data_IF_462732506049
#
_entry.id   IF_462732506049
#
_cell.length_a   1.000
_cell.length_b   1.000
_cell.length_c   1.000
_cell.angle_alpha   90.00
_cell.angle_beta   90.00
_cell.angle_gamma   90.00
#
_symmetry.space_group_name_H-M   'P 1'
#
loop_
_entity.id
_entity.type
_entity.pdbx_description
1 polymer ?
#
# COMPACT_ATOMS: atom_id res chain seq x y z
N UNK A 1 -19.58 -17.48 50.93
CA UNK A 1 -20.89 -17.87 49.92
C UNK A 1 -21.68 -16.69 48.87
N UNK A 2 -22.39 -16.40 49.52
CA UNK A 2 -23.59 -15.26 48.59
C UNK A 2 -23.21 -14.59 48.89
N UNK A 3 -22.24 -13.33 49.40
CA UNK A 3 -21.44 -12.22 48.88
C UNK A 3 -20.66 -12.48 47.96
N UNK A 4 -19.66 -13.38 47.87
CA UNK A 4 -19.09 -13.52 46.69
C UNK A 4 -19.71 -13.48 45.66
N UNK A 5 -20.73 -14.27 45.32
CA UNK A 5 -21.57 -14.91 44.08
C UNK A 5 -22.42 -13.65 43.38
N UNK A 6 -22.64 -12.40 44.58
CA UNK A 6 -23.21 -10.95 44.24
C UNK A 6 -22.23 -10.52 44.04
N UNK A 7 -20.85 -10.53 44.52
CA UNK A 7 -19.60 -9.75 43.55
C UNK A 7 -19.03 -10.17 42.67
N UNK A 8 -19.38 -11.51 42.11
CA UNK A 8 -18.51 -11.83 40.73
C UNK A 8 -19.38 -11.69 39.92
N UNK A 9 -21.28 -11.96 40.10
CA UNK A 9 -21.93 -11.32 39.26
C UNK A 9 -21.70 -9.53 38.74
N UNK A 10 -21.73 -9.05 39.80
CA UNK A 10 -21.65 -7.85 39.56
C UNK A 10 -19.90 -7.00 39.02
N UNK A 11 -19.22 -8.12 38.87
CA UNK A 11 -18.17 -7.83 38.12
C UNK A 11 -18.55 -8.26 36.68
N UNK A 12 -18.71 -9.80 36.72
CA UNK A 12 -18.79 -10.00 35.89
C UNK A 12 -20.01 -9.27 34.54
N UNK A 13 -20.95 -8.60 35.25
CA UNK A 13 -22.13 -7.58 34.52
C UNK A 13 -21.33 -6.42 34.50
N UNK A 14 -20.07 -5.98 35.36
CA UNK A 14 -19.71 -4.43 35.18
C UNK A 14 -18.65 -4.85 33.90
N UNK A 15 -17.87 -5.86 33.63
CA UNK A 15 -17.08 -6.59 32.55
C UNK A 15 -18.16 -6.71 31.61
N UNK A 16 -18.90 -7.39 31.43
CA UNK A 16 -20.07 -7.57 30.49
C UNK A 16 -20.47 -5.67 30.15
N UNK A 17 -20.87 -4.93 30.81
CA UNK A 17 -20.96 -3.58 30.72
C UNK A 17 -19.98 -2.46 30.39
N UNK A 18 -18.79 -3.20 29.82
CA UNK A 18 -18.06 -2.62 29.01
C UNK A 18 -18.29 -2.55 27.99
N UNK A 19 -19.48 -1.57 27.08
CA UNK A 19 -20.49 -1.46 26.25
C UNK A 19 -20.10 -3.01 25.19
N UNK A 20 -21.58 -3.31 25.07
CA UNK A 20 -21.01 -4.36 24.18
C UNK A 20 -21.07 -3.60 22.64
N UNK A 21 -19.94 -3.82 21.89
CA UNK A 21 -19.28 -3.07 20.88
C UNK A 21 -20.60 -3.62 19.84
N UNK A 22 -21.40 -2.84 19.47
CA UNK A 22 -21.64 -3.08 18.13
C UNK A 22 -20.94 -3.04 17.43
N UNK A 23 -20.61 -4.32 16.53
CA UNK A 23 -19.44 -3.96 15.66
C UNK A 23 -19.91 -3.32 14.07
N UNK A 24 -21.16 -3.73 14.24
CA UNK A 24 -22.05 -3.13 13.18
C UNK A 24 -22.20 -1.48 13.14
N UNK A 25 -21.81 -1.30 14.11
CA UNK A 25 -21.86 0.27 14.74
C UNK A 25 -20.50 1.58 14.59
N UNK A 26 -19.62 0.56 15.10
CA UNK A 26 -18.29 1.11 14.73
C UNK A 26 -17.72 0.76 13.19
N UNK A 27 -18.23 -0.49 12.58
CA UNK A 27 -17.50 -0.36 11.14
C UNK A 27 -18.47 0.63 10.39
N UNK A 28 -20.04 0.77 10.49
CA UNK A 28 -20.50 1.99 10.01
C UNK A 28 -19.87 3.14 9.75
N UNK A 29 -19.02 3.66 11.22
CA UNK A 29 -18.48 5.06 11.43
C UNK A 29 -17.38 4.96 11.33
N UNK A 30 -16.61 3.93 10.59
CA UNK A 30 -15.17 3.41 10.11
C UNK A 30 -15.48 3.33 8.90
N UNK A 31 -16.09 3.25 8.07
CA UNK A 31 -16.73 3.54 6.53
C UNK A 31 -17.25 5.04 6.55
N UNK A 32 -17.64 5.51 6.84
CA UNK A 32 -17.85 6.98 6.95
C UNK A 32 -16.57 7.91 7.01
N UNK A 33 -15.72 7.88 7.96
CA UNK A 33 -14.68 8.11 8.01
C UNK A 33 -13.67 7.93 7.48
N UNK A 34 -13.59 6.46 6.77
CA UNK A 34 -12.49 6.69 5.77
C UNK A 34 -13.17 6.88 4.76
N UNK A 35 -14.08 7.00 3.96
CA UNK A 35 -14.84 7.77 3.17
C UNK A 35 -14.62 9.33 2.86
N UNK A 36 -14.23 10.30 4.18
CA UNK A 36 -13.70 11.24 4.57
C UNK A 36 -12.36 11.61 4.60
N UNK A 37 -11.40 10.77 4.74
CA UNK A 37 -10.09 10.94 4.59
C UNK A 37 -9.77 10.43 3.44
N UNK A 38 -10.34 9.37 2.44
CA UNK A 38 -10.08 9.29 1.13
C UNK A 38 -10.57 10.57 0.62
N UNK A 39 -11.38 11.51 0.13
CA UNK A 39 -12.07 12.54 -0.21
C UNK A 39 -10.83 13.69 -0.37
N UNK A 40 -9.93 13.79 1.25
CA UNK A 40 -9.61 14.49 2.10
C UNK A 40 -8.40 14.78 1.51
N UNK A 41 -7.41 13.36 1.20
CA UNK A 41 -6.68 13.14 0.57
C UNK A 41 -6.40 13.79 -0.70
N UNK A 42 -7.25 13.39 -1.63
CA UNK A 42 -7.69 13.06 -2.92
C UNK A 42 -7.86 15.12 -3.26
N UNK A 43 -8.75 16.08 -2.36
CA UNK A 43 -8.71 17.12 -2.62
C UNK A 43 -10.22 16.85 -3.16
N UNK A 44 -11.12 16.03 -3.12
CA UNK A 44 -12.45 16.08 -3.90
C UNK A 44 -13.53 16.56 -2.63
N UNK A 45 -14.66 17.24 -2.85
CA UNK A 45 -16.04 17.39 -2.31
C UNK A 45 -16.89 16.42 -2.26
N UNK A 46 -16.79 15.47 -3.36
CA UNK A 46 -17.79 14.39 -3.07
C UNK A 46 -16.96 13.12 -4.57
N UNK A 47 -17.31 12.16 -4.38
CA UNK A 47 -17.09 11.07 -5.55
C UNK A 47 -17.26 11.87 -6.76
N UNK A 48 -16.24 11.54 -7.82
CA UNK A 48 -15.88 11.52 -8.96
C UNK A 48 -17.56 10.87 -10.29
N UNK A 49 -18.14 11.32 -10.76
CA UNK A 49 -19.06 10.71 -11.54
C UNK A 49 -18.81 9.34 -11.96
N UNK A 50 -19.58 7.78 -11.50
CA UNK A 50 -19.27 6.74 -12.13
C UNK A 50 -19.08 6.80 -13.45
N UNK A 51 -17.55 7.08 -14.30
CA UNK A 51 -17.64 6.35 -15.73
C UNK A 51 -17.99 4.90 -15.81
N UNK A 52 -18.13 4.55 -17.07
CA UNK A 52 -18.40 2.89 -17.43
C UNK A 52 -16.67 2.52 -17.10
N UNK A 53 -16.98 1.53 -16.61
CA UNK A 53 -15.49 0.44 -16.93
C UNK A 53 -14.70 0.56 -18.09
N UNK A 54 -13.49 0.87 -19.05
CA UNK A 54 -12.87 0.69 -20.28
C UNK A 54 -13.67 -0.97 -20.32
N UNK A 55 -14.52 -1.17 -21.94
CA UNK A 55 -14.90 -2.53 -22.10
C UNK A 55 -13.05 -3.50 -22.50
N UNK A 56 -12.24 -2.52 -22.85
CA UNK A 56 -11.07 -3.30 -22.83
C UNK A 56 -10.10 -3.59 -21.78
N UNK A 57 -10.36 -3.28 -20.39
CA UNK A 57 -9.80 -3.15 -19.27
C UNK A 57 -8.63 -2.01 -18.89
N UNK A 58 -8.18 -2.38 -17.79
CA UNK A 58 -6.69 -1.12 -17.90
C UNK A 58 -5.33 -1.43 -18.46
N UNK A 59 -4.98 -0.42 -19.09
CA UNK A 59 -3.62 -0.40 -20.01
C UNK A 59 -2.56 -1.24 -18.99
N UNK A 60 -1.63 -2.40 -19.44
CA UNK A 60 -0.91 -2.65 -19.19
C UNK A 60 0.40 -1.84 -18.25
N UNK A 61 0.10 -0.92 -19.24
CA UNK A 61 1.64 0.46 -18.17
C UNK A 61 0.96 1.13 -17.00
N UNK A 62 -0.31 1.00 -16.79
CA UNK A 62 -0.84 1.61 -15.64
C UNK A 62 -0.88 0.15 -14.74
N UNK A 63 -1.32 -0.85 -15.10
CA UNK A 63 -1.01 -2.13 -14.43
C UNK A 63 0.58 -2.40 -13.82
N UNK A 64 1.51 -1.74 -14.51
CA UNK A 64 2.70 -2.48 -14.28
C UNK A 64 3.52 -1.03 -12.96
N UNK A 65 2.98 -0.19 -13.41
CA UNK A 65 2.91 1.45 -12.43
C UNK A 65 2.06 0.93 -10.94
N UNK A 66 1.33 0.46 -11.47
CA UNK A 66 -0.03 0.09 -9.83
C UNK A 66 1.14 -1.15 -9.01
N UNK A 67 1.51 -2.20 -9.83
CA UNK A 67 2.33 -3.34 -9.39
C UNK A 67 3.63 -2.78 -8.53
N UNK A 68 4.50 -2.23 -9.37
CA UNK A 68 5.62 -1.59 -8.70
C UNK A 68 5.97 -0.31 -7.65
N UNK A 69 4.57 0.33 -7.75
CA UNK A 69 3.93 1.13 -6.47
C UNK A 69 3.50 -0.12 -5.37
N UNK A 70 2.97 -1.00 -5.04
CA UNK A 70 2.62 -1.99 -4.35
C UNK A 70 4.03 -2.75 -3.48
N UNK A 71 4.95 -3.18 -4.46
CA UNK A 71 6.40 -3.62 -4.16
C UNK A 71 6.90 -2.33 -3.54
N UNK A 72 6.76 -1.08 -3.92
CA UNK A 72 7.88 -0.35 -2.90
C UNK A 72 7.42 0.13 -1.94
N UNK A 73 6.27 -0.18 -2.14
CA UNK A 73 5.43 0.40 -0.69
C UNK A 73 5.55 -1.23 0.43
N UNK A 74 5.46 -2.56 -0.01
CA UNK A 74 5.87 -3.69 0.65
C UNK A 74 7.32 -3.47 1.28
N UNK A 75 8.40 -3.00 0.66
CA UNK A 75 9.65 -3.10 0.95
C UNK A 75 9.56 -1.76 1.73
N UNK A 76 9.32 -0.75 1.89
CA UNK A 76 8.89 0.25 2.75
C UNK A 76 8.19 0.25 3.99
N UNK A 77 6.86 -0.25 3.95
CA UNK A 77 6.57 -0.56 5.38
C UNK A 77 7.21 -1.40 6.25
N UNK A 78 8.34 -2.34 5.89
CA UNK A 78 9.22 -2.62 6.99
C UNK A 78 10.22 -1.72 7.54
N UNK A 79 10.24 -0.70 7.09
CA UNK A 79 11.71 0.50 7.46
C UNK A 79 10.63 1.92 7.52
N UNK A 80 9.40 1.92 7.63
CA UNK A 80 9.08 3.15 7.73
C UNK A 80 8.77 4.13 9.26
N UNK A 81 9.68 5.45 9.08
CA UNK A 81 9.19 6.32 9.89
C UNK A 81 8.16 6.57 10.03
N UNK A 82 7.42 7.42 11.07
CA UNK A 82 6.31 7.64 11.05
C UNK A 82 5.80 8.92 10.28
N UNK A 83 4.71 9.04 9.36
CA UNK A 83 4.07 10.19 8.64
C UNK A 83 4.60 11.37 9.03
N UNK A 84 5.38 11.68 7.98
CA UNK A 84 5.31 13.60 8.14
C UNK A 84 3.92 14.19 8.16
N UNK A 85 3.97 15.13 8.72
CA UNK A 85 2.31 16.02 8.61
C UNK A 85 2.46 16.29 7.70
N UNK A 86 3.38 16.84 6.39
CA UNK A 86 3.13 17.30 5.17
C UNK A 86 2.76 16.53 4.26
N UNK A 87 2.84 15.40 3.92
CA UNK A 87 2.82 14.54 3.29
C UNK A 87 1.05 13.78 3.17
N UNK A 88 0.26 14.59 4.11
CA UNK A 88 -0.79 14.21 4.05
C UNK A 88 -1.82 13.93 2.92
N UNK A 89 -1.76 15.03 1.83
CA UNK A 89 -2.10 14.90 0.69
C UNK A 89 -2.10 13.44 -0.10
N UNK A 90 -2.64 12.74 -0.59
CA UNK A 90 -2.30 11.94 -2.14
C UNK A 90 -1.18 12.59 -3.47
N UNK A 91 -0.51 11.96 -3.46
CA UNK A 91 0.64 11.99 -4.73
C UNK A 91 0.39 11.39 -6.12
N UNK A 92 0.30 11.99 -7.67
CA UNK A 92 0.34 11.50 -8.35
C UNK A 92 1.71 11.01 -8.84
N UNK A 93 1.26 9.20 -9.59
CA UNK A 93 2.64 8.65 -9.53
C UNK A 93 2.93 8.58 -11.02
N UNK A 94 4.19 8.60 -11.10
CA UNK A 94 5.22 8.49 -12.80
C UNK A 94 5.86 7.98 -13.03
N UNK A 95 6.19 6.93 -14.13
CA UNK A 95 7.06 6.22 -14.00
C UNK A 95 8.09 6.86 -14.97
N UNK A 96 9.25 6.77 -15.17
CA UNK A 96 10.58 7.64 -16.55
C UNK A 96 11.05 5.89 -16.75
N UNK A 97 10.63 5.37 -18.38
CA UNK A 97 12.26 4.29 -18.40
C UNK A 97 13.41 5.17 -18.26
N UNK A 98 13.99 4.41 -18.35
CA UNK A 98 15.85 4.49 -18.14
C UNK A 98 16.11 4.19 -19.78
N UNK A 99 17.17 5.01 -20.43
CA UNK A 99 17.57 4.68 -21.41
C UNK A 99 18.89 3.27 -21.73
N UNK A 100 18.11 2.14 -22.30
CA UNK A 100 19.02 1.26 -22.46
C UNK A 100 20.61 1.30 -22.45
N UNK A 101 21.50 0.73 -21.71
CA UNK A 101 23.00 0.80 -21.48
C UNK A 101 23.29 0.77 -23.07
N UNK A 102 23.70 1.55 -23.72
CA UNK A 102 24.22 1.76 -24.95
C UNK A 102 25.46 0.68 -25.06
N UNK A 103 25.33 0.17 -26.58
CA UNK A 103 26.39 -0.60 -27.27
C UNK A 103 28.25 -0.09 -26.79
N UNK A 104 28.19 -0.26 -26.06
CA UNK A 104 29.83 0.67 -25.31
C UNK A 104 30.11 0.83 -24.25
N UNK A 105 30.32 -0.34 -23.70
CA UNK A 105 31.63 -1.05 -22.42
C UNK A 105 31.37 -1.59 -22.07
N UNK A 106 31.63 -3.12 -22.69
CA UNK A 106 32.70 -4.49 -22.12
C UNK A 106 33.72 -3.91 -21.18
N UNK A 107 33.68 -3.82 -20.14
CA UNK A 107 35.04 -3.64 -19.67
C UNK A 107 35.24 -4.93 -19.58
N UNK A 108 36.06 -5.78 -20.29
CA UNK A 108 36.74 -6.93 -20.16
C UNK A 108 37.41 -6.96 -18.78
N UNK A 109 36.68 -7.85 -17.96
CA UNK A 109 36.76 -8.39 -16.82
C UNK A 109 37.24 -10.42 -16.96
N UNK A 110 38.17 -10.67 -17.23
CA UNK A 110 39.12 -11.95 -17.53
C UNK A 110 37.53 -13.20 -17.52
N UNK A 111 38.26 -13.94 -18.85
CA UNK A 111 37.59 -15.28 -18.79
C UNK A 111 37.67 -16.10 -17.73
N UNK A 112 36.87 -16.46 -17.20
CA UNK A 112 37.03 -18.26 -16.69
C UNK A 112 36.04 -18.89 -17.05
N UNK A 113 36.52 -20.19 -17.85
CA UNK A 113 35.68 -20.98 -18.87
C UNK A 113 34.83 -22.02 -17.80
N UNK A 114 34.02 -22.08 -18.41
CA UNK A 114 32.41 -22.99 -17.87
C UNK A 114 31.19 -22.90 -18.17
N UNK A 115 30.98 -24.02 -19.22
CA UNK A 115 30.28 -24.55 -20.29
C UNK A 115 28.61 -24.30 -19.15
N UNK A 116 27.52 -24.26 -20.40
CA UNK A 116 26.14 -24.74 -20.08
C UNK A 116 25.56 -24.14 -18.51
N UNK A 117 24.08 -23.82 -19.43
CA UNK A 117 23.00 -24.10 -18.99
C UNK A 117 22.48 -23.14 -17.61
N UNK A 118 21.15 -22.34 -17.93
CA UNK A 118 20.10 -22.13 -17.17
C UNK A 118 19.64 -20.72 -17.31
N UNK A 119 18.60 -20.72 -17.23
CA UNK A 119 18.61 -18.84 -17.35
C UNK A 119 18.55 -18.28 -15.86
N UNK A 120 19.08 -16.91 -15.82
CA UNK A 120 18.94 -16.11 -14.85
C UNK A 120 18.15 -15.09 -15.60
N UNK A 121 16.98 -14.93 -14.72
CA UNK A 121 16.49 -13.30 -14.51
C UNK A 121 17.33 -11.83 -13.90
N UNK A 122 18.05 -11.03 -15.09
CA UNK A 122 18.68 -9.63 -14.33
C UNK A 122 17.71 -8.95 -14.79
N UNK A 123 17.39 -8.74 -13.40
CA UNK A 123 16.43 -7.19 -12.24
C UNK A 123 17.48 -6.15 -12.78
N UNK A 124 17.01 -4.90 -13.57
CA UNK A 124 17.80 -3.57 -13.81
C UNK A 124 18.04 -2.71 -12.47
N UNK A 125 18.55 -2.14 -12.26
CA UNK A 125 18.55 -1.81 -10.59
C UNK A 125 17.43 -0.08 -10.51
N UNK A 126 16.78 -0.51 -9.30
CA UNK A 126 16.43 0.52 -9.07
C UNK A 126 16.36 1.77 -9.51
N UNK A 127 15.54 2.42 -10.35
CA UNK A 127 15.41 3.51 -10.85
C UNK A 127 15.31 4.79 -9.35
N UNK A 128 15.85 5.87 -9.55
CA UNK A 128 15.27 6.87 -8.87
C UNK A 128 13.99 7.70 -8.94
N UNK A 129 13.06 7.27 -8.17
CA UNK A 129 12.05 8.07 -8.09
C UNK A 129 11.81 9.15 -8.25
N UNK A 130 11.61 10.33 -9.06
CA UNK A 130 11.38 11.70 -8.79
C UNK A 130 10.05 11.92 -8.34
N UNK A 131 9.84 12.19 -7.03
CA UNK A 131 8.53 12.86 -6.80
C UNK A 131 8.19 14.54 -7.37
N UNK A 132 7.21 14.90 -8.19
CA UNK A 132 7.15 16.07 -8.11
C UNK A 132 6.29 16.66 -6.82
#
# INVERSE_FOLDING_TARGET
ELAVLLAVLGAARALSTCRSLDLEAAQRKRIEAVRGQILSKLRLLAPPPAEAPPSQGLPEEVGALYNSSQELQRQRSRLRPPDDPNDYLAKELHRFPMEPPGPGEQHTGVSAAGAAGGGGCWLPPLAPWVLS
#
